data_IF_885165450505
#
_entry.id   IF_885165450505
#
_cell.length_a   1.000
_cell.length_b   1.000
_cell.length_c   1.000
_cell.angle_alpha   90.00
_cell.angle_beta   90.00
_cell.angle_gamma   90.00
#
_symmetry.space_group_name_H-M   'P 1'
#
loop_
_entity.id
_entity.type
_entity.pdbx_description
1 polymer ?
#
# COMPACT_ATOMS: atom_id res chain seq x y z
N UNK A 1 10.55 21.74 -33.04
CA UNK A 1 10.50 21.14 -31.45
C UNK A 1 11.71 20.58 -31.00
N UNK A 2 12.67 21.42 -30.35
CA UNK A 2 13.72 20.80 -29.23
C UNK A 2 13.58 20.02 -28.64
N UNK A 3 14.17 18.47 -28.70
CA UNK A 3 13.97 17.45 -27.95
C UNK A 3 15.11 18.10 -26.84
N UNK A 4 14.25 18.00 -25.78
CA UNK A 4 15.56 18.78 -24.13
C UNK A 4 15.57 17.36 -23.82
N UNK A 5 16.69 16.64 -23.85
CA UNK A 5 17.00 15.40 -23.62
C UNK A 5 17.91 15.54 -22.32
N UNK A 6 17.75 15.21 -20.91
CA UNK A 6 18.37 14.49 -19.78
C UNK A 6 19.40 14.65 -20.06
N UNK A 7 20.58 15.02 -19.15
CA UNK A 7 21.88 14.99 -18.86
C UNK A 7 21.34 13.08 -17.88
N UNK A 8 22.44 12.53 -17.68
CA UNK A 8 22.55 11.41 -16.87
C UNK A 8 22.12 11.34 -15.32
N UNK A 9 22.29 12.31 -14.68
CA UNK A 9 22.56 13.00 -13.08
C UNK A 9 21.00 13.45 -13.05
N UNK A 10 20.21 13.99 -14.26
CA UNK A 10 18.83 14.10 -14.04
C UNK A 10 17.88 13.31 -14.40
N UNK A 11 17.78 12.05 -15.32
CA UNK A 11 17.58 10.62 -14.94
C UNK A 11 17.91 10.09 -13.64
N UNK A 12 18.79 10.22 -13.29
CA UNK A 12 18.74 9.10 -12.00
C UNK A 12 18.14 9.57 -10.77
N UNK A 13 18.17 11.38 -10.76
CA UNK A 13 17.13 11.67 -9.93
C UNK A 13 15.68 11.47 -9.90
N UNK A 14 15.22 11.48 -11.54
CA UNK A 14 13.74 11.10 -11.20
C UNK A 14 13.73 9.82 -10.96
N UNK A 15 14.55 8.84 -11.56
CA UNK A 15 14.12 7.46 -11.38
C UNK A 15 14.11 7.10 -9.72
N UNK A 16 14.86 7.80 -8.44
CA UNK A 16 15.32 8.08 -7.71
C UNK A 16 13.99 8.64 -7.10
N UNK A 17 13.25 9.30 -7.66
CA UNK A 17 11.75 10.35 -7.38
C UNK A 17 10.69 8.53 -7.65
N UNK A 18 10.87 8.25 -8.24
CA UNK A 18 9.68 7.51 -9.29
C UNK A 18 9.67 6.05 -8.37
N UNK A 19 11.25 5.87 -7.77
CA UNK A 19 10.86 4.36 -6.81
C UNK A 19 10.93 4.86 -5.54
N UNK A 20 11.10 6.49 -4.95
CA UNK A 20 9.82 6.47 -3.84
C UNK A 20 8.41 7.11 -3.74
N UNK A 21 8.30 7.37 -5.26
CA UNK A 21 6.75 7.24 -5.77
C UNK A 21 6.28 5.61 -5.32
N UNK A 22 6.77 4.62 -6.04
CA UNK A 22 6.51 3.24 -5.83
C UNK A 22 6.40 2.39 -4.05
N UNK A 23 7.57 2.99 -3.65
CA UNK A 23 7.53 3.03 -2.53
C UNK A 23 6.36 3.20 -1.76
N UNK A 24 5.76 4.19 -1.97
CA UNK A 24 3.87 4.84 -1.39
C UNK A 24 3.30 3.94 -1.79
N UNK A 25 3.09 3.22 -2.92
CA UNK A 25 1.95 1.97 -3.25
C UNK A 25 2.07 1.23 -2.69
N UNK A 26 0.99 0.67 -2.33
CA UNK A 26 0.80 -0.48 -0.94
C UNK A 26 0.25 -1.75 -2.03
N UNK A 27 0.50 -3.25 -1.13
CA UNK A 27 -0.55 -4.49 -1.01
C UNK A 27 -1.51 -3.47 -0.66
N UNK A 28 -2.98 -3.65 -0.67
CA UNK A 28 -4.12 -3.35 -0.13
C UNK A 28 -4.32 -4.58 1.05
N UNK A 29 -3.89 -5.52 1.21
CA UNK A 29 -4.14 -6.66 1.89
C UNK A 29 -3.08 -6.62 3.46
N UNK A 30 -1.80 -6.59 2.49
CA UNK A 30 -0.67 -6.54 3.27
C UNK A 30 -0.66 -4.95 4.23
N UNK A 31 -0.78 -3.94 3.62
CA UNK A 31 -0.85 -2.91 3.79
C UNK A 31 1.36 -2.49 4.18
N UNK A 32 1.23 -3.12 3.05
CA UNK A 32 3.34 -3.28 2.76
C UNK A 32 3.56 -2.73 1.37
N UNK A 33 4.62 -1.58 1.42
CA UNK A 33 4.99 -1.12 -0.22
C UNK A 33 5.25 -2.20 -0.89
N UNK A 34 5.32 -2.02 -2.97
CA UNK A 34 5.44 -2.85 -3.47
C UNK A 34 6.69 -2.77 -3.58
N UNK A 35 7.57 -1.88 -3.23
CA UNK A 35 9.23 -2.18 -3.45
C UNK A 35 9.62 -3.01 -2.42
N UNK A 36 9.30 -2.78 -1.40
CA UNK A 36 9.83 -4.04 -0.13
C UNK A 36 9.28 -5.39 -0.20
N UNK A 37 8.06 -5.55 -0.84
CA UNK A 37 7.73 -6.71 -1.35
C UNK A 37 8.31 -7.47 -2.12
N UNK A 38 8.66 -7.11 -3.29
CA UNK A 38 9.51 -7.40 -4.63
C UNK A 38 8.47 -7.30 -5.89
N UNK A 39 7.45 -6.81 -5.41
CA UNK A 39 6.41 -6.99 -6.53
C UNK A 39 6.92 -6.06 -7.68
N UNK A 40 7.68 -5.01 -7.77
CA UNK A 40 8.45 -4.30 -9.09
C UNK A 40 10.06 -4.87 -9.00
N UNK A 41 9.45 -5.75 -10.31
CA UNK A 41 10.82 -6.44 -11.15
C UNK A 41 11.19 -5.56 -11.95
N UNK A 42 10.98 -4.56 -12.78
CA UNK A 42 11.77 -3.62 -13.31
C UNK A 42 11.11 -2.38 -13.52
N UNK A 43 12.33 -1.22 -13.13
CA UNK A 43 12.43 0.68 -13.11
C UNK A 43 12.98 0.50 -14.09
N UNK A 44 12.37 1.77 -15.72
CA UNK A 44 13.53 1.91 -15.84
C UNK A 44 13.07 3.56 -16.17
N UNK A 45 13.75 4.54 -16.27
CA UNK A 45 13.41 5.91 -17.03
C UNK A 45 14.39 6.30 -18.21
N UNK A 46 13.79 6.79 -19.16
CA UNK A 46 14.10 7.24 -20.32
C UNK A 46 14.93 8.94 -20.23
N UNK A 47 15.92 9.05 -20.81
CA UNK A 47 16.10 10.74 -21.52
C UNK A 47 15.06 11.26 -21.51
N UNK A 48 14.21 11.05 -21.98
CA UNK A 48 12.77 11.76 -22.17
C UNK A 48 11.87 12.09 -21.61
N UNK A 49 12.26 10.97 -20.40
CA UNK A 49 11.20 11.20 -19.03
C UNK A 49 10.05 9.66 -19.34
N UNK A 50 10.10 9.10 -20.25
CA UNK A 50 9.11 8.15 -19.98
C UNK A 50 9.55 7.05 -18.91
N UNK A 51 8.64 6.67 -18.44
CA UNK A 51 8.95 5.92 -17.34
C UNK A 51 8.04 4.21 -17.70
N UNK A 52 8.99 3.27 -17.65
CA UNK A 52 8.25 2.08 -17.59
C UNK A 52 8.61 1.17 -16.53
N UNK A 53 7.90 0.74 -15.73
CA UNK A 53 7.09 -0.31 -14.55
C UNK A 53 6.65 -1.54 -14.58
N UNK A 54 7.65 -2.71 -14.40
CA UNK A 54 7.00 -3.91 -14.44
C UNK A 54 6.42 -4.33 -12.39
N UNK A 55 5.78 -4.71 -12.78
CA UNK A 55 5.01 -5.58 -11.91
C UNK A 55 4.70 -7.04 -12.07
N UNK A 56 5.01 -7.89 -10.92
CA UNK A 56 4.85 -9.47 -10.74
C UNK A 56 4.47 -9.67 -9.15
N UNK A 57 3.34 -10.81 -9.32
CA UNK A 57 2.73 -11.48 -8.28
C UNK A 57 2.96 -12.37 -7.59
N UNK A 58 3.11 -12.75 -6.34
CA UNK A 58 3.63 -14.08 -6.01
C UNK A 58 2.57 -15.73 -6.63
N UNK A 59 1.50 -15.35 -7.49
CA UNK A 59 0.86 -16.72 -7.45
C UNK A 59 -0.15 -15.99 -8.79
N UNK A 60 0.25 -16.65 -9.83
CA UNK A 60 -0.74 -16.54 -10.96
C UNK A 60 -2.19 -16.15 -10.97
N UNK A 61 -3.21 -16.40 -10.18
CA UNK A 61 -4.38 -16.61 -9.49
C UNK A 61 -4.05 -15.56 -8.47
N UNK A 62 -3.54 -14.26 -8.25
CA UNK A 62 -3.59 -13.10 -7.30
C UNK A 62 -5.13 -12.70 -7.62
N UNK A 63 -5.56 -11.85 -6.87
CA UNK A 63 -6.98 -11.35 -6.87
C UNK A 63 -6.59 -10.22 -7.93
N UNK A 64 -7.45 -10.07 -8.98
CA UNK A 64 -7.86 -9.41 -9.58
C UNK A 64 -8.24 -8.23 -9.61
N UNK A 65 -9.22 -7.83 -8.77
CA UNK A 65 -8.83 -6.47 -7.63
C UNK A 65 -7.78 -6.05 -7.39
N UNK A 66 -7.29 -6.60 -6.37
CA UNK A 66 -6.09 -6.43 -5.58
C UNK A 66 -5.00 -6.15 -6.85
N UNK A 67 -4.78 -6.53 -7.60
CA UNK A 67 -3.46 -6.25 -8.85
C UNK A 67 -3.88 -5.34 -9.03
N UNK A 68 -5.44 -5.03 -9.86
CA UNK A 68 -5.70 -3.81 -10.54
C UNK A 68 -5.56 -2.50 -9.36
N UNK A 69 -5.74 -3.06 -8.80
CA UNK A 69 -5.66 -1.14 -6.91
C UNK A 69 -3.95 -1.01 -7.81
N UNK A 70 -3.12 -2.33 -7.67
CA UNK A 70 -1.87 -2.03 -7.34
C UNK A 70 -1.05 -1.35 -8.44
N UNK A 71 -2.12 -1.94 -9.47
CA UNK A 71 -1.42 -1.21 -11.19
C UNK A 71 -1.75 -0.43 -10.91
N UNK A 72 -3.11 0.28 -10.86
CA UNK A 72 -3.43 1.52 -11.15
C UNK A 72 -2.95 2.55 -10.28
N UNK A 73 -2.76 2.13 -8.86
CA UNK A 73 -2.28 2.98 -7.97
C UNK A 73 -0.80 3.51 -8.55
N UNK A 74 0.37 2.33 -8.80
CA UNK A 74 1.29 2.53 -9.61
C UNK A 74 1.25 3.47 -10.36
N UNK A 75 0.65 3.44 -11.61
CA UNK A 75 0.43 4.86 -12.30
C UNK A 75 0.12 6.20 -11.95
N UNK A 76 -0.55 5.93 -11.06
CA UNK A 76 -0.96 7.13 -10.70
C UNK A 76 0.23 7.86 -9.97
N UNK A 77 0.72 7.25 -8.71
CA UNK A 77 1.70 7.57 -8.15
C UNK A 77 3.11 7.76 -8.62
N UNK A 78 3.49 7.20 -10.18
CA UNK A 78 4.35 7.46 -11.05
C UNK A 78 3.99 8.64 -11.91
N UNK A 79 2.71 9.03 -12.30
CA UNK A 79 2.67 10.12 -12.99
C UNK A 79 2.70 11.14 -12.41
N UNK A 80 2.71 11.41 -11.03
CA UNK A 80 2.84 12.52 -10.43
C UNK A 80 4.20 13.32 -10.12
N UNK A 81 4.77 12.35 -10.68
CA UNK A 81 6.59 12.84 -10.26
C UNK A 81 6.60 13.63 -11.34
N UNK A 82 7.28 14.90 -10.61
CA UNK A 82 7.93 15.56 -11.73
C UNK A 82 8.66 15.32 -12.70
N UNK A 83 8.78 15.75 -13.90
CA UNK A 83 9.56 15.08 -14.84
C UNK A 83 9.24 13.78 -15.55
N UNK A 84 8.51 13.31 -14.76
CA UNK A 84 8.03 12.35 -15.64
C UNK A 84 6.70 12.55 -16.98
N UNK A 85 7.46 12.17 -18.06
CA UNK A 85 6.46 12.77 -19.46
C UNK A 85 5.43 11.60 -20.12
N UNK A 86 5.72 10.34 -19.76
CA UNK A 86 4.98 9.12 -20.35
C UNK A 86 5.40 7.91 -19.24
N UNK A 87 3.98 7.19 -18.82
CA UNK A 87 3.94 6.12 -17.60
C UNK A 87 3.53 5.27 -18.67
N UNK A 88 4.34 3.56 -18.63
CA UNK A 88 4.11 2.18 -18.82
C UNK A 88 4.06 1.18 -17.38
N UNK A 89 3.01 1.22 -16.81
CA UNK A 89 3.13 0.01 -15.56
C UNK A 89 2.34 -1.29 -16.56
N UNK A 90 2.66 -2.35 -16.47
CA UNK A 90 2.44 -3.80 -16.63
C UNK A 90 2.42 -4.52 -15.93
N UNK A 91 1.32 -5.24 -15.18
CA UNK A 91 1.57 -6.63 -14.89
C UNK A 91 1.96 -7.55 -15.83
N UNK A 92 3.28 -8.59 -15.32
CA UNK A 92 3.51 -9.89 -15.62
C UNK A 92 2.85 -11.32 -15.33
N UNK A 93 2.74 -12.10 -16.25
CA UNK A 93 2.01 -13.29 -15.91
C UNK A 93 1.32 -13.27 -14.14
N UNK A 94 0.47 -12.72 -15.26
CA UNK A 94 -1.21 -12.70 -14.60
C UNK A 94 -2.02 -12.70 -15.18
N UNK A 95 -3.10 -14.38 -14.97
CA UNK A 95 -3.91 -15.09 -15.49
C UNK A 95 -5.32 -13.40 -16.43
N UNK A 96 -5.29 -12.13 -15.79
CA UNK A 96 -6.03 -11.06 -15.79
C UNK A 96 -5.02 -9.91 -16.38
N UNK A 97 -3.52 -10.55 -16.67
CA UNK A 97 -2.62 -9.10 -16.90
C UNK A 97 -3.46 -8.19 -17.93
N UNK A 98 -3.24 -9.29 -18.99
CA UNK A 98 -3.58 -8.13 -20.61
C UNK A 98 -4.99 -7.30 -20.13
N UNK A 99 -5.84 -8.23 -19.46
CA UNK A 99 -7.17 -6.65 -19.02
C UNK A 99 -6.96 -6.06 -18.07
N UNK A 100 -6.33 -5.99 -17.43
CA UNK A 100 -5.66 -4.80 -16.26
C UNK A 100 -4.85 -3.91 -16.77
N UNK A 101 -4.07 -4.72 -17.52
CA UNK A 101 -2.74 -3.45 -18.04
C UNK A 101 -3.59 -2.52 -18.60
N UNK A 102 -4.85 -2.81 -20.11
CA UNK A 102 -5.52 -2.04 -21.26
C UNK A 102 -6.28 -1.01 -20.31
N UNK A 103 -6.78 -1.78 -19.40
CA UNK A 103 -7.66 -1.15 -18.22
C UNK A 103 -6.94 0.12 -17.64
N UNK A 104 -6.08 -0.05 -17.26
CA UNK A 104 -5.35 1.12 -16.56
C UNK A 104 -5.00 2.03 -17.81
N UNK A 105 -4.69 1.42 -18.25
CA UNK A 105 -3.36 1.80 -19.87
C UNK A 105 -4.68 3.07 -20.40
N UNK A 106 -6.03 2.51 -20.38
CA UNK A 106 -7.10 3.98 -20.87
C UNK A 106 -8.26 4.43 -19.58
N UNK A 107 -7.46 4.46 -18.29
CA UNK A 107 -8.21 4.91 -17.39
C UNK A 107 -9.49 4.19 -17.05
N UNK A 108 -9.96 3.04 -17.39
CA UNK A 108 -11.49 2.69 -17.73
C UNK A 108 -12.08 2.30 -16.40
N UNK A 109 -11.68 2.18 -15.17
CA UNK A 109 -11.88 1.92 -14.15
C UNK A 109 -11.97 0.06 -13.88
N UNK A 110 -12.15 -0.06 -12.96
CA UNK A 110 -12.91 -1.86 -13.01
C UNK A 110 -13.36 -2.19 -12.91
N UNK A 111 -14.59 -1.75 -13.74
CA UNK A 111 -16.46 -2.13 -14.26
C UNK A 111 -15.82 -2.00 -15.51
N UNK A 112 -15.07 -0.95 -15.68
CA UNK A 112 -15.19 -0.73 -17.37
C UNK A 112 -14.26 -1.97 -18.14
N UNK A 113 -13.26 -2.02 -16.97
CA UNK A 113 -12.33 -3.40 -17.26
C UNK A 113 -12.89 -5.24 -17.39
N UNK A 114 -13.79 -5.01 -17.00
CA UNK A 114 -14.34 -6.61 -16.60
C UNK A 114 -16.09 -6.43 -16.29
N UNK A 115 -16.42 -6.30 -18.01
CA UNK A 115 -17.86 -6.19 -18.15
C UNK A 115 -18.25 -7.53 -18.32
N UNK A 116 -19.23 -7.68 -16.91
CA UNK A 116 -20.36 -8.68 -16.66
C UNK A 116 -19.53 -9.21 -15.70
N UNK A 117 -18.57 -9.21 -15.16
CA UNK A 117 -17.72 -9.74 -14.21
C UNK A 117 -17.63 -8.66 -12.69
N UNK A 118 -17.37 -7.55 -13.25
CA UNK A 118 -17.51 -6.43 -12.33
C UNK A 118 -19.04 -5.74 -11.39
N UNK A 119 -19.19 -6.35 -10.19
CA UNK A 119 -20.37 -5.84 -10.00
C UNK A 119 -20.40 -4.10 -9.11
N UNK A 120 -19.06 -3.63 -9.30
CA UNK A 120 -19.20 -2.61 -8.90
C UNK A 120 -17.43 -1.87 -8.76
N UNK A 121 -17.13 -0.95 -8.57
CA UNK A 121 -15.86 -0.24 -8.44
C UNK A 121 -15.08 -0.70 -7.17
N UNK A 122 -13.74 0.12 -7.27
CA UNK A 122 -13.04 -0.87 -5.70
C UNK A 122 -13.37 0.04 -4.63
N UNK A 123 -13.89 0.78 -4.16
CA UNK A 123 -13.60 2.15 -3.32
C UNK A 123 -14.48 1.47 -2.22
N UNK A 124 -15.37 0.23 -1.70
CA UNK A 124 -15.26 -0.35 -0.70
C UNK A 124 -14.42 -0.89 -0.53
N UNK A 125 -13.93 -2.05 -1.12
CA UNK A 125 -13.09 -2.93 -0.81
C UNK A 125 -11.54 -1.82 -0.04
N UNK A 126 -11.03 -0.91 -0.94
CA UNK A 126 -9.95 -0.20 -0.89
C UNK A 126 -10.43 0.31 0.43
N UNK A 127 -11.82 1.07 1.20
CA UNK A 127 -11.93 1.13 2.45
C UNK A 127 -11.80 -0.20 3.40
N UNK A 128 -12.40 -1.16 3.21
CA UNK A 128 -12.34 -2.20 4.07
C UNK A 128 -10.92 -2.31 4.33
N UNK A 129 -9.95 -2.68 3.59
CA UNK A 129 -8.34 -2.39 3.53
C UNK A 129 -7.85 -1.66 4.70
N UNK A 130 -8.10 -0.33 4.19
CA UNK A 130 -7.88 0.78 5.81
C UNK A 130 -8.19 0.63 6.58
N UNK A 131 -9.21 -0.01 6.87
CA UNK A 131 -9.86 -0.14 8.03
C UNK A 131 -8.97 -1.39 8.57
N UNK A 132 -8.55 -2.11 8.00
CA UNK A 132 -7.68 -3.16 8.39
C UNK A 132 -6.18 -2.72 8.69
N UNK A 133 -5.87 -2.10 8.03
CA UNK A 133 -4.81 -1.63 8.59
C UNK A 133 -4.50 -0.24 9.57
N UNK A 134 -5.75 0.16 9.44
CA UNK A 134 -6.07 0.59 11.09
C UNK A 134 -5.90 0.03 12.10
N UNK A 135 -6.56 -1.18 12.04
CA UNK A 135 -6.82 -2.19 13.23
C UNK A 135 -4.95 -2.90 13.46
N UNK A 136 -4.61 -2.84 12.16
CA UNK A 136 -3.37 -4.16 12.29
C UNK A 136 -2.39 -2.46 13.41
N UNK A 137 -2.09 -1.20 12.44
CA UNK A 137 -1.37 0.24 12.99
C UNK A 137 -2.13 0.36 14.14
N UNK A 138 -2.87 0.30 14.86
CA UNK A 138 -2.98 0.68 16.62
C UNK A 138 -2.29 -0.58 16.91
N UNK A 139 -2.34 -2.04 16.75
CA UNK A 139 -1.59 -2.87 18.13
C UNK A 139 -0.16 -2.75 17.58
N UNK A 140 0.15 -2.37 16.74
CA UNK A 140 1.50 -2.19 16.30
C UNK A 140 2.58 -0.34 17.75
N UNK A 141 1.40 0.17 17.46
CA UNK A 141 1.59 1.27 17.93
C UNK A 141 1.57 0.69 19.99
N UNK A 142 0.25 0.29 20.18
CA UNK A 142 -0.33 0.24 21.45
C UNK A 142 0.69 -0.81 21.99
N UNK A 143 1.15 -1.83 21.20
CA UNK A 143 2.48 -2.91 21.81
C UNK A 143 3.66 -2.54 21.93
N UNK A 144 3.77 -1.50 21.05
CA UNK A 144 5.45 -1.06 21.71
C UNK A 144 5.19 0.10 22.82
N UNK A 145 3.89 0.80 23.15
CA UNK A 145 3.77 1.67 24.62
C UNK A 145 3.33 0.46 25.47
N UNK A 146 2.90 -0.76 25.37
CA UNK A 146 2.90 -1.68 26.71
C UNK A 146 4.44 -2.31 26.69
N UNK A 147 5.03 -2.27 25.93
CA UNK A 147 6.56 -3.19 26.12
C UNK A 147 7.28 -2.03 26.73
N UNK A 148 6.90 -0.58 26.70
CA UNK A 148 7.16 0.32 27.42
C UNK A 148 6.39 0.64 28.75
N UNK A 149 5.96 0.02 29.06
CA UNK A 149 5.47 -0.03 30.71
C UNK A 149 3.91 0.55 30.67
N UNK A 150 3.28 1.30 29.64
CA UNK A 150 2.05 1.51 29.59
C UNK A 150 1.03 0.78 29.72
N UNK A 151 0.54 1.09 31.04
CA UNK A 151 -0.96 -0.24 31.37
C UNK A 151 -1.96 -0.03 30.06
N UNK A 152 -2.32 -1.36 29.63
CA UNK A 152 -3.32 -1.65 28.73
C UNK A 152 -4.55 -1.33 29.20
N UNK A 153 -5.35 -0.94 29.89
CA UNK A 153 -6.37 -0.21 30.42
C UNK A 153 -6.20 1.36 30.20
N UNK A 154 -4.99 1.81 30.45
CA UNK A 154 -4.98 3.33 30.17
C UNK A 154 -5.18 3.67 28.81
N UNK A 155 -4.34 2.86 27.60
CA UNK A 155 -4.67 3.19 26.12
C UNK A 155 -5.76 3.74 25.36
N UNK A 156 -6.91 3.19 26.47
CA UNK A 156 -8.44 3.80 25.85
C UNK A 156 -8.83 5.39 25.73
N UNK A 157 -7.89 5.79 26.93
CA UNK A 157 -7.88 7.61 27.33
C UNK A 157 -6.98 8.30 27.18
N UNK A 158 -6.06 7.33 26.00
CA UNK A 158 -4.59 8.20 25.90
C UNK A 158 -5.16 8.64 24.32
N UNK A 159 -4.57 9.66 23.44
CA UNK A 159 -4.03 10.18 22.53
C UNK A 159 -3.29 9.64 21.22
N UNK A 160 -3.60 10.02 20.08
CA UNK A 160 -2.76 9.90 19.15
C UNK A 160 -0.84 10.79 19.70
N UNK A 161 -1.36 11.84 20.20
CA UNK A 161 0.03 12.55 20.56
C UNK A 161 0.78 11.95 21.95
N UNK A 162 -0.01 10.97 22.51
CA UNK A 162 0.89 10.49 23.77
C UNK A 162 1.67 9.41 23.01
N UNK A 163 1.46 8.74 21.86
CA UNK A 163 2.02 8.07 20.98
C UNK A 163 3.35 8.51 20.97
N UNK A 164 4.33 7.63 20.87
CA UNK A 164 5.61 7.71 20.34
C UNK A 164 6.02 7.84 19.43
N UNK A 165 7.19 9.00 18.97
CA UNK A 165 6.87 9.34 17.20
C UNK A 165 7.83 8.36 16.72
N UNK A 166 7.58 8.12 15.39
CA UNK A 166 7.94 6.81 14.49
C UNK A 166 7.32 6.72 13.95
N UNK A 167 7.27 5.67 12.84
CA UNK A 167 7.05 5.13 11.11
C UNK A 167 5.81 4.34 11.72
N UNK A 168 5.63 3.69 12.53
CA UNK A 168 4.18 3.05 12.92
C UNK A 168 2.93 4.43 13.26
N UNK A 169 3.24 5.11 14.47
CA UNK A 169 2.35 6.68 14.16
C UNK A 169 2.39 7.04 13.09
N UNK A 170 2.96 7.24 12.39
CA UNK A 170 2.83 8.57 11.29
C UNK A 170 1.82 6.84 10.10
N UNK A 171 2.20 5.97 10.25
CA UNK A 171 1.44 5.04 8.87
C UNK A 171 0.04 5.07 9.67
N UNK A 172 -0.02 5.01 11.14
CA UNK A 172 -1.25 5.05 11.60
C UNK A 172 -2.25 5.98 11.47
N UNK A 173 -1.89 7.24 11.10
CA UNK A 173 -1.95 8.92 10.58
C UNK A 173 -2.49 8.48 9.12
N UNK A 174 -1.56 8.29 8.68
CA UNK A 174 -2.25 8.26 6.82
C UNK A 174 -3.10 7.21 6.70
N UNK A 175 -3.24 6.29 7.26
CA UNK A 175 -4.58 5.27 7.37
C UNK A 175 -5.65 5.72 7.73
N UNK A 176 -5.88 6.61 9.17
CA UNK A 176 -6.88 7.34 9.11
C UNK A 176 -7.22 8.68 8.67
N UNK A 177 -6.56 9.10 7.56
CA UNK A 177 -6.60 10.47 6.41
C UNK A 177 -7.26 9.55 5.87
N UNK A 178 -6.82 8.67 5.36
CA UNK A 178 -6.95 7.96 3.65
C UNK A 178 -8.36 8.06 4.18
N UNK A 179 -9.13 6.97 5.33
CA UNK A 179 -10.21 7.20 5.58
C UNK A 179 -11.53 8.11 6.35
N UNK A 180 -10.76 9.32 6.44
CA UNK A 180 -11.10 10.85 6.84
C UNK A 180 -11.60 10.44 8.56
N UNK A 181 -10.37 10.09 9.08
CA UNK A 181 -10.74 9.47 10.66
C UNK A 181 -10.04 10.12 11.44
N UNK A 182 -9.94 10.55 12.75
CA UNK A 182 -9.23 10.99 13.72
C UNK A 182 -7.85 10.91 13.70
N UNK A 183 -7.31 12.22 13.45
CA UNK A 183 -5.53 11.85 12.97
C UNK A 183 -4.66 12.70 13.94
N UNK A 184 -5.31 13.55 14.43
CA UNK A 184 -4.68 14.43 15.14
C UNK A 184 -3.84 14.20 16.39
N UNK A 185 -3.29 14.85 16.64
CA UNK A 185 -2.54 14.69 18.38
C UNK A 185 -3.89 14.54 19.48
N UNK A 186 -4.73 15.19 19.62
CA UNK A 186 -6.06 15.27 20.47
C UNK A 186 -6.10 14.33 20.12
N UNK A 187 -6.94 13.60 18.93
CA UNK A 187 -7.38 12.77 18.29
C UNK A 187 -7.45 11.56 19.25
N UNK A 188 -8.74 10.06 19.65
CA UNK A 188 -8.22 8.64 20.18
C UNK A 188 -7.05 7.96 20.28
N UNK A 189 -6.28 7.62 20.88
CA UNK A 189 -5.08 6.75 20.21
C UNK A 189 -5.75 5.51 20.07
N UNK A 190 -6.96 4.82 20.34
CA UNK A 190 -7.84 3.36 19.79
C UNK A 190 -9.01 4.04 19.67
N UNK A 191 -9.57 4.22 17.88
CA UNK A 191 -11.29 4.44 17.73
C UNK A 191 -11.41 2.84 17.15
N UNK A 192 -12.52 2.67 17.17
CA UNK A 192 -13.17 1.99 16.00
C UNK A 192 -12.96 2.67 14.76
N UNK A 193 -12.34 1.45 13.54
CA UNK A 193 -11.86 2.34 12.08
C UNK A 193 -13.09 2.19 10.94
N UNK A 194 -14.78 1.69 11.35
CA UNK A 194 -16.24 1.38 11.41
C UNK A 194 -16.63 2.53 11.14
N UNK A 195 -16.67 3.57 12.42
CA UNK A 195 -17.16 4.52 13.32
C UNK A 195 -16.39 5.88 13.44
N UNK A 196 -15.22 5.80 13.14
CA UNK A 196 -14.18 6.80 13.97
C UNK A 196 -14.43 7.19 15.59
N UNK A 197 -15.29 6.80 16.53
CA UNK A 197 -15.38 6.81 17.62
C UNK A 197 -14.57 6.06 18.49
N UNK A 198 -14.23 6.69 19.70
CA UNK A 198 -13.11 6.17 20.55
C UNK A 198 -13.71 4.96 21.42
N UNK A 199 -12.72 3.46 21.06
CA UNK A 199 -13.10 2.42 21.94
C UNK A 199 -13.58 2.21 23.02
N UNK A 200 -14.49 1.88 23.65
CA UNK A 200 -15.57 1.61 25.11
C UNK A 200 -14.64 0.03 25.62
N UNK A 201 -14.55 -0.65 24.52
CA UNK A 201 -13.79 -2.31 25.08
C UNK A 201 -12.44 -2.32 24.40
N UNK A 202 -11.62 -1.80 25.01
CA UNK A 202 -10.10 -2.00 24.96
C UNK A 202 -10.05 -3.53 24.56
N UNK A 203 -10.79 -4.32 25.71
CA UNK A 203 -9.55 -5.77 25.50
C UNK A 203 -10.20 -6.45 24.14
N UNK A 204 -11.28 -6.06 23.80
CA UNK A 204 -11.60 -7.19 22.97
C UNK A 204 -11.14 -6.13 21.03
N UNK A 205 -11.37 -5.11 21.17
CA UNK A 205 -10.82 -4.12 20.40
C UNK A 205 -9.28 -4.56 20.10
N UNK A 206 -8.06 -4.68 20.94
CA UNK A 206 -6.95 -4.84 20.99
C UNK A 206 -6.58 -6.30 20.61
N UNK A 207 -7.50 -7.36 20.88
CA UNK A 207 -7.47 -8.92 20.77
C UNK A 207 -7.60 -8.55 19.23
N UNK A 208 -8.76 -8.06 18.34
CA UNK A 208 -9.11 -8.28 16.72
C UNK A 208 -7.65 -7.25 16.20
N UNK A 209 -7.42 -6.06 16.55
CA UNK A 209 -6.16 -5.61 16.20
C UNK A 209 -4.99 -6.36 15.71
N UNK A 210 -4.34 -7.15 17.32
CA UNK A 210 -3.27 -8.34 17.63
C UNK A 210 -3.73 -8.72 16.37
N UNK A 211 -4.79 -9.83 16.02
CA UNK A 211 -5.27 -10.82 15.19
C UNK A 211 -4.62 -10.32 14.02
N UNK A 212 -5.39 -8.90 13.40
CA UNK A 212 -5.47 -8.41 12.08
C UNK A 212 -4.10 -8.56 11.70
N UNK A 213 -3.14 -7.64 12.49
CA UNK A 213 -2.03 -7.37 12.65
C UNK A 213 -1.18 -9.03 12.18
N UNK A 214 -0.85 -9.81 12.80
CA UNK A 214 -0.63 -11.05 12.84
C UNK A 214 -0.97 -11.81 11.65
N UNK A 215 -2.73 -12.07 10.62
CA UNK A 215 -2.69 -12.12 9.78
C UNK A 215 -1.87 -11.62 8.58
N UNK A 216 -1.84 -10.43 8.49
CA UNK A 216 -0.70 -9.44 7.49
C UNK A 216 0.41 -10.12 7.49
N UNK A 217 1.31 -9.96 8.57
CA UNK A 217 2.13 -10.26 8.77
C UNK A 217 3.05 -11.62 8.15
N UNK A 218 2.00 -12.77 8.39
CA UNK A 218 1.67 -14.20 8.21
C UNK A 218 1.60 -14.01 6.65
N UNK A 219 0.73 -13.44 6.14
CA UNK A 219 0.57 -13.40 4.54
C UNK A 219 1.74 -12.82 3.90
N UNK A 220 2.13 -11.58 4.39
CA UNK A 220 3.18 -10.81 3.89
C UNK A 220 4.07 -11.85 4.02
N UNK A 221 4.63 -12.88 4.51
CA UNK A 221 6.27 -13.74 4.85
C UNK A 221 5.65 -15.04 3.05
N UNK A 222 4.59 -15.66 3.35
CA UNK A 222 3.68 -16.42 2.41
C UNK A 222 4.08 -15.87 1.58
N UNK A 223 3.84 -14.49 1.15
CA UNK A 223 3.95 -13.36 -0.67
C UNK A 223 4.94 -13.72 -0.79
N UNK A 224 6.05 -13.30 0.23
CA UNK A 224 7.59 -13.63 -0.36
C UNK A 224 7.82 -14.54 -0.87
N UNK A 225 7.67 -15.66 -0.11
CA UNK A 225 8.28 -16.62 -0.27
C UNK A 225 7.95 -17.55 -1.46
N UNK A 226 6.61 -17.54 -1.70
CA UNK A 226 5.70 -17.70 -3.03
C UNK A 226 6.07 -16.61 -4.52
N UNK A 227 6.66 -15.55 -3.97
CA UNK A 227 6.93 -14.62 -4.87
C UNK A 227 8.67 -15.35 -5.51
N UNK A 228 9.28 -15.40 -4.34
CA UNK A 228 11.00 -16.36 -4.23
C UNK A 228 11.10 -17.50 -4.97
N UNK A 229 10.20 -18.32 -4.77
CA UNK A 229 10.19 -19.64 -5.55
C UNK A 229 9.65 -19.47 -6.95
N UNK A 230 8.20 -18.44 -7.43
CA UNK A 230 8.05 -18.48 -8.40
C UNK A 230 9.26 -18.06 -9.31
N UNK A 231 10.20 -16.78 -8.84
CA UNK A 231 11.01 -16.13 -10.20
C UNK A 231 12.24 -16.24 -9.84
N UNK A 232 12.76 -17.62 -8.94
CA UNK A 232 14.15 -18.02 -8.77
C UNK A 232 14.54 -16.38 -7.99
N UNK A 233 13.95 -15.47 -7.44
CA UNK A 233 14.68 -15.06 -6.79
C UNK A 233 15.66 -15.08 -5.58
N UNK A 234 16.74 -14.73 -5.34
CA UNK A 234 17.58 -14.98 -4.50
C UNK A 234 17.35 -13.96 -2.90
N UNK A 235 17.34 -14.88 -1.80
CA UNK A 235 17.10 -14.33 -0.95
C UNK A 235 18.38 -12.94 -0.56
N UNK A 236 17.56 -12.12 0.02
CA UNK A 236 19.06 -10.55 0.32
C UNK A 236 19.06 -11.44 1.66
N UNK A 237 20.71 -12.07 1.77
CA UNK A 237 20.89 -12.08 2.79
C UNK A 237 21.70 -11.29 3.97
#
# INVERSE_FOLDING_TARGET
MTSVTRTPDQAAAVLAAVWSALGTVLDPELDEPLTQLGFVSHCLVTEEGEVRVRLRLPTYFCAPNFAFLMVADSFDAVSAVPGVTSVSVRLEDHFAADVINDGVARRSGFVGSFPGEAVGELDDLRADFLRRAVLAGTDRVCRAMIAAGVDRFSLATLTLGDAPEGADRERLRSRRRELGLPSGDSSPLVLDPATGEAVTDIRTHLGLARLTRVSQEANSGVCRGMLLGRYGMKEER
#
